data_IF_052068455409
#
_entry.id   IF_052068455409
#
_cell.length_a   1.000
_cell.length_b   1.000
_cell.length_c   1.000
_cell.angle_alpha   90.00
_cell.angle_beta   90.00
_cell.angle_gamma   90.00
#
_symmetry.space_group_name_H-M   'P 1'
#
loop_
_entity.id
_entity.type
_entity.pdbx_description
1 polymer ?
#
# COMPACT_ATOMS: atom_id res chain seq x y z
N UNK A 1 9.94 3.60 -11.57
CA UNK A 1 8.59 3.89 -11.90
C UNK A 1 7.97 2.55 -11.55
N UNK A 2 6.85 2.76 -10.38
CA UNK A 2 6.15 1.29 -10.00
C UNK A 2 5.71 0.59 -10.58
N UNK A 3 5.48 -0.60 -10.56
CA UNK A 3 4.82 -1.61 -11.25
C UNK A 3 4.74 -2.89 -10.49
N UNK A 4 3.13 -3.22 -10.91
CA UNK A 4 2.33 -4.56 -10.30
C UNK A 4 3.31 -5.53 -11.09
N UNK A 5 3.61 -6.57 -9.76
CA UNK A 5 3.84 -8.05 -10.52
C UNK A 5 3.02 -8.43 -10.43
N UNK A 6 2.30 -8.97 -11.26
CA UNK A 6 0.86 -9.88 -11.71
C UNK A 6 1.01 -11.14 -11.04
N UNK A 7 2.32 -11.75 -11.21
CA UNK A 7 2.29 -13.05 -10.57
C UNK A 7 2.24 -13.07 -9.32
N UNK A 8 3.27 -12.07 -9.11
CA UNK A 8 2.60 -11.81 -7.50
C UNK A 8 1.53 -12.02 -7.03
N UNK A 9 0.62 -10.83 -7.82
CA UNK A 9 -0.79 -10.59 -7.43
C UNK A 9 -1.87 -12.18 -7.84
N UNK A 10 -1.51 -12.93 -8.72
CA UNK A 10 -1.84 -14.05 -8.54
C UNK A 10 -1.76 -15.17 -7.72
N UNK A 11 -0.68 -15.34 -7.12
CA UNK A 11 -0.37 -15.87 -6.39
C UNK A 11 -0.82 -15.64 -4.75
N UNK A 12 -0.93 -14.39 -4.50
CA UNK A 12 -1.37 -13.75 -3.20
C UNK A 12 -2.71 -13.84 -3.10
N UNK A 13 -3.56 -13.67 -4.59
CA UNK A 13 -5.42 -13.49 -4.71
C UNK A 13 -5.57 -14.18 -4.80
N UNK A 14 -4.86 -15.67 -5.94
CA UNK A 14 -5.53 -16.60 -6.49
C UNK A 14 -6.47 -16.26 -7.91
N UNK A 15 -6.55 -14.95 -8.02
CA UNK A 15 -6.93 -14.19 -9.70
C UNK A 15 -5.60 -13.70 -10.15
N UNK A 16 -6.32 -14.01 -11.66
CA UNK A 16 -5.79 -12.90 -12.85
C UNK A 16 -5.80 -11.28 -12.32
N UNK A 17 -4.84 -10.59 -12.00
CA UNK A 17 -5.12 -9.33 -12.18
C UNK A 17 -6.54 -8.60 -12.78
N UNK A 18 -6.33 -8.91 -14.14
CA UNK A 18 -7.49 -8.63 -14.96
C UNK A 18 -8.61 -8.85 -15.31
N UNK A 19 -8.74 -9.78 -14.67
CA UNK A 19 -10.13 -10.97 -14.60
C UNK A 19 -11.41 -9.88 -13.51
N UNK A 20 -12.61 -9.94 -13.59
CA UNK A 20 -14.03 -9.39 -12.90
C UNK A 20 -13.48 -9.43 -11.50
N UNK A 21 -12.74 -10.82 -11.10
CA UNK A 21 -12.57 -10.77 -9.46
C UNK A 21 -11.19 -9.98 -8.94
N UNK A 22 -10.35 -9.62 -10.01
CA UNK A 22 -9.22 -9.24 -9.51
C UNK A 22 -9.40 -7.82 -9.43
N UNK A 23 -10.00 -6.94 -10.46
CA UNK A 23 -10.59 -6.14 -10.61
C UNK A 23 -11.87 -5.71 -8.92
N UNK A 24 -12.16 -6.72 -8.69
CA UNK A 24 -12.85 -6.45 -7.75
C UNK A 24 -12.22 -6.21 -6.11
N UNK A 25 -10.78 -7.02 -6.24
CA UNK A 25 -10.12 -7.05 -5.60
C UNK A 25 -9.21 -5.38 -5.34
N UNK A 26 -8.74 -5.34 -6.47
CA UNK A 26 -8.17 -3.74 -7.03
C UNK A 26 -9.38 -2.73 -6.27
N UNK A 27 -10.38 -3.06 -6.72
CA UNK A 27 -11.56 -1.88 -5.75
C UNK A 27 -11.17 -1.89 -4.33
N UNK A 28 -10.70 -3.12 -3.97
CA UNK A 28 -10.98 -3.30 -2.15
C UNK A 28 -9.76 -2.84 -1.57
N UNK A 29 -8.45 -2.53 -2.81
CA UNK A 29 -6.96 -2.18 -2.11
C UNK A 29 -7.29 -0.74 -2.38
N UNK A 30 -7.91 0.08 -3.28
CA UNK A 30 -7.96 1.24 -3.49
C UNK A 30 -8.89 1.95 -2.47
N UNK A 31 -10.12 0.99 -1.90
CA UNK A 31 -10.90 1.65 -0.42
C UNK A 31 -10.18 1.82 0.60
N UNK A 32 -9.37 0.91 0.48
CA UNK A 32 -8.41 0.27 1.92
C UNK A 32 -7.73 1.44 2.12
N UNK A 33 -6.79 1.85 1.04
CA UNK A 33 -5.73 2.65 0.58
C UNK A 33 -6.28 4.35 1.24
N UNK A 34 -7.51 4.50 0.14
CA UNK A 34 -8.16 6.02 0.68
C UNK A 34 -8.36 5.94 2.34
N UNK A 35 -8.87 5.11 2.94
CA UNK A 35 -9.15 4.79 4.59
C UNK A 35 -7.58 5.11 5.11
N UNK A 36 -6.59 4.27 4.94
CA UNK A 36 -5.35 4.85 5.27
C UNK A 36 -4.77 6.23 5.60
N UNK A 37 -5.13 6.63 4.09
CA UNK A 37 -4.32 8.27 3.76
C UNK A 37 -5.24 9.14 5.02
N UNK A 38 -6.66 8.50 4.73
CA UNK A 38 -7.50 9.41 5.98
C UNK A 38 -7.05 9.44 7.33
N UNK A 39 -6.41 8.16 7.78
CA UNK A 39 -6.03 7.82 8.83
C UNK A 39 -4.78 8.53 9.31
N UNK A 40 -4.00 8.55 8.19
CA UNK A 40 -2.54 9.75 8.21
C UNK A 40 -3.06 10.93 8.70
N UNK A 41 -4.13 11.60 7.93
CA UNK A 41 -4.37 13.12 7.63
C UNK A 41 -4.68 13.26 9.41
N UNK A 42 -5.85 12.50 9.82
CA UNK A 42 -6.43 12.66 10.87
C UNK A 42 -5.70 12.42 12.52
N UNK A 43 -4.14 11.86 11.72
CA UNK A 43 -3.09 11.35 13.08
C UNK A 43 -3.34 10.44 13.92
N UNK A 44 -4.20 9.22 13.62
CA UNK A 44 -5.33 8.30 14.23
C UNK A 44 -4.16 6.99 14.51
N UNK A 45 -3.05 7.14 13.89
CA UNK A 45 -1.70 5.42 14.09
C UNK A 45 -0.86 6.14 14.05
N UNK A 46 0.20 5.62 14.47
CA UNK A 46 1.46 5.76 14.54
C UNK A 46 2.35 5.80 12.87
N UNK A 47 3.18 5.95 12.76
CA UNK A 47 3.67 5.53 11.16
C UNK A 47 4.36 4.15 10.79
N UNK A 48 4.50 3.35 11.86
CA UNK A 48 4.73 2.54 11.87
C UNK A 48 3.51 1.44 11.71
N UNK A 49 2.33 1.58 12.52
CA UNK A 49 0.89 1.28 12.46
C UNK A 49 0.31 1.24 10.86
N UNK A 50 1.07 2.14 10.23
CA UNK A 50 0.07 2.88 8.61
C UNK A 50 1.36 1.77 8.18
N UNK A 51 2.05 2.04 8.11
CA UNK A 51 3.32 1.39 6.90
C UNK A 51 2.91 -0.15 7.22
N UNK A 52 2.57 -0.69 8.21
CA UNK A 52 2.55 -2.20 8.08
C UNK A 52 1.18 -2.49 7.63
N UNK A 53 -0.16 -1.31 7.32
CA UNK A 53 -1.55 -1.77 6.37
C UNK A 53 -0.84 -1.51 5.33
N UNK A 54 -0.09 -0.28 4.79
CA UNK A 54 0.40 0.21 3.29
C UNK A 54 0.76 -1.17 3.24
N UNK A 55 1.92 -1.58 3.22
CA UNK A 55 2.80 -2.83 3.27
C UNK A 55 1.86 -4.42 2.76
N UNK A 56 1.16 -4.63 3.85
CA UNK A 56 -0.04 -5.32 3.37
C UNK A 56 -0.97 -5.55 1.85
N UNK A 57 -1.31 -4.27 1.93
CA UNK A 57 -1.93 -4.08 0.55
C UNK A 57 -1.24 -4.25 -0.20
N UNK A 58 0.20 -3.84 -0.47
CA UNK A 58 1.09 -4.01 -1.72
C UNK A 58 1.39 -5.32 -1.58
N UNK A 59 1.91 -5.68 -0.48
CA UNK A 59 1.87 -7.20 -0.58
C UNK A 59 0.95 -7.96 -1.28
N UNK A 60 -0.33 -7.69 -1.16
CA UNK A 60 -1.80 -8.03 -1.81
C UNK A 60 -1.71 -7.77 -3.53
N UNK A 61 -1.19 -6.98 -3.42
CA UNK A 61 -1.60 -6.33 -4.94
C UNK A 61 -0.46 -6.52 -5.62
N UNK A 62 0.51 -7.00 -5.06
CA UNK A 62 2.25 -7.14 -6.21
C UNK A 62 2.89 -6.13 -6.01
N UNK A 63 2.62 -5.38 -5.23
CA UNK A 63 3.52 -4.24 -5.32
C UNK A 63 4.92 -4.01 -4.21
N UNK A 64 5.73 -4.96 -4.88
CA UNK A 64 6.93 -5.14 -4.00
C UNK A 64 7.82 -4.15 -4.03
N UNK A 65 8.23 -3.66 -4.99
CA UNK A 65 9.36 -2.01 -4.66
C UNK A 65 8.17 -1.32 -3.55
N UNK A 66 7.01 -1.04 -3.44
CA UNK A 66 6.29 0.14 -2.14
C UNK A 66 6.54 -0.87 -1.04
N UNK A 67 5.91 -1.63 -1.33
CA UNK A 67 5.62 -3.39 0.03
C UNK A 67 6.98 -3.05 1.08
N UNK A 68 8.29 -3.11 0.03
CA UNK A 68 9.94 -2.57 0.44
C UNK A 68 9.90 -1.56 1.54
N UNK A 69 9.44 -0.25 0.39
CA UNK A 69 9.26 1.14 1.34
C UNK A 69 8.90 1.12 3.09
N UNK A 70 7.83 0.30 2.20
CA UNK A 70 6.92 0.43 3.91
C UNK A 70 7.42 -0.34 4.93
N UNK A 71 7.86 -1.53 4.64
CA UNK A 71 8.87 -2.38 5.24
C UNK A 71 10.27 -1.79 6.19
N UNK A 72 10.68 -0.52 5.24
CA UNK A 72 11.53 0.39 5.79
C UNK A 72 10.96 1.43 6.57
N UNK A 73 9.97 1.90 6.45
CA UNK A 73 9.47 2.87 7.59
C UNK A 73 9.10 2.01 8.67
N UNK A 74 8.74 0.71 8.90
CA UNK A 74 8.38 0.26 9.83
C UNK A 74 9.43 -0.25 10.76
N UNK A 75 10.79 -0.18 9.95
CA UNK A 75 11.71 -0.59 10.89
C UNK A 75 12.71 0.46 11.39
N UNK A 76 12.10 1.40 10.53
CA UNK A 76 13.28 2.89 11.15
C UNK A 76 11.96 3.63 11.68
N UNK A 77 10.95 3.56 12.08
CA UNK A 77 10.02 4.04 12.80
C UNK A 77 10.35 4.92 14.06
N UNK A 78 11.41 4.54 14.65
CA UNK A 78 11.78 5.30 16.17
C UNK A 78 13.33 6.40 15.44
N UNK A 79 13.06 6.24 14.62
CA UNK A 79 14.42 7.27 13.95
C UNK A 79 14.10 7.79 12.61
N UNK A 80 13.12 7.40 12.26
CA UNK A 80 12.40 8.82 10.94
C UNK A 80 11.54 9.59 11.91
N UNK A 81 11.79 10.95 11.15
CA UNK A 81 10.93 11.80 11.48
C UNK A 81 9.47 11.66 11.02
N UNK A 82 8.26 11.78 11.96
CA UNK A 82 7.28 11.47 12.22
C UNK A 82 6.37 12.26 10.79
N UNK A 83 6.87 13.33 10.47
CA UNK A 83 6.01 13.92 9.23
C UNK A 83 6.27 13.54 8.34
N UNK A 84 8.11 13.65 7.59
CA UNK A 84 8.50 12.79 6.82
C UNK A 84 7.94 11.65 6.60
N UNK A 85 7.44 10.85 7.67
CA UNK A 85 7.30 9.39 7.08
C UNK A 85 5.52 9.05 6.85
N UNK A 86 4.96 9.79 7.59
CA UNK A 86 3.25 10.32 7.31
C UNK A 86 3.65 11.12 5.54
N UNK A 87 4.24 11.93 5.53
CA UNK A 87 4.86 12.11 3.64
C UNK A 87 4.75 10.87 2.58
N UNK A 88 5.80 9.81 3.17
CA UNK A 88 5.92 8.98 2.33
C UNK A 88 5.00 8.10 2.31
N UNK A 89 4.15 7.80 3.71
CA UNK A 89 3.11 6.67 3.38
C UNK A 89 1.83 7.49 2.55
N UNK A 90 1.89 8.85 2.24
CA UNK A 90 0.29 9.38 1.36
C UNK A 90 1.30 9.07 0.02
N UNK A 91 2.53 9.31 -0.44
CA UNK A 91 3.21 9.06 -1.54
C UNK A 91 2.86 7.43 -1.83
N UNK A 92 2.88 6.87 -1.16
CA UNK A 92 2.89 5.33 -1.45
C UNK A 92 1.42 5.15 -1.71
N UNK A 93 0.57 5.54 -0.69
CA UNK A 93 -0.43 5.41 -0.87
C UNK A 93 -1.04 5.92 -2.43
N UNK A 94 -0.69 6.90 -2.76
CA UNK A 94 -1.63 6.93 -3.75
C UNK A 94 -0.75 6.67 -5.25
N UNK A 95 0.37 6.52 -5.01
CA UNK A 95 1.38 5.61 -5.83
C UNK A 95 -0.20 4.24 -5.95
N UNK A 96 0.11 3.31 -4.99
CA UNK A 96 -0.67 1.97 -4.91
C UNK A 96 -2.13 2.53 -6.06
N UNK A 97 -2.98 3.37 -5.42
CA UNK A 97 -4.10 3.52 -6.03
C UNK A 97 -4.24 3.57 -7.28
N UNK A 98 -3.12 4.83 -8.11
CA UNK A 98 -2.75 4.65 -9.38
C UNK A 98 -2.30 3.51 -10.13
N UNK A 99 -2.01 2.51 -9.31
CA UNK A 99 -1.15 1.31 -10.08
C UNK A 99 -2.87 0.14 -10.16
N UNK A 100 -3.41 0.43 -9.10
CA UNK A 100 -5.23 -0.25 -8.57
C UNK A 100 -5.96 0.10 -10.05
N UNK A 101 -6.26 1.54 -10.30
CA UNK A 101 -7.30 1.59 -10.82
C UNK A 101 -7.31 1.95 -12.47
N UNK A 102 -6.26 0.49 -12.76
CA UNK A 102 -5.61 0.26 -14.48
C UNK A 102 -6.23 -0.63 -15.13
#
# INVERSE_FOLDING_TARGET
MYSIDTNVFLMATGCKFQSDIGVRFRQIAIRSLHKVSDDILQGRDSNRALAHKVKGIALSCGAIEIARICLKLEHYDVVINESAGKKVLLDMSNAMIHLCDV
#
